data_IF_269228533894
#
_entry.id   IF_269228533894
#
_cell.length_a   1.000
_cell.length_b   1.000
_cell.length_c   1.000
_cell.angle_alpha   90.00
_cell.angle_beta   90.00
_cell.angle_gamma   90.00
#
_symmetry.space_group_name_H-M   'P 1'
#
loop_
_entity.id
_entity.type
_entity.pdbx_description
1 polymer ?
#
# COMPACT_ATOMS: atom_id res chain seq x y z
N UNK A 1 -14.94 21.62 3.74
CA UNK A 1 -13.74 21.07 2.80
C UNK A 1 -13.44 19.44 2.73
N UNK A 2 -13.39 19.33 1.61
CA UNK A 2 -12.94 18.01 0.98
C UNK A 2 -12.47 17.37 2.37
N UNK A 3 -12.55 16.26 3.04
CA UNK A 3 -11.40 15.05 3.48
C UNK A 3 -10.12 15.09 2.53
N UNK A 4 -9.30 14.45 2.89
CA UNK A 4 -7.81 14.33 2.05
C UNK A 4 -7.65 13.00 1.97
N UNK A 5 -8.66 12.03 2.30
CA UNK A 5 -9.11 10.29 2.20
C UNK A 5 -10.37 10.23 1.76
N UNK A 6 -10.75 11.72 1.31
CA UNK A 6 -12.12 11.54 -0.14
C UNK A 6 -11.47 11.74 -1.34
N UNK A 7 -10.14 12.43 -1.56
CA UNK A 7 -9.91 13.51 -2.42
C UNK A 7 -8.75 11.74 -3.68
N UNK A 8 -8.34 11.16 -2.86
CA UNK A 8 -7.75 10.03 -3.48
C UNK A 8 -8.90 8.82 -3.34
N UNK A 9 -9.04 8.18 -5.06
CA UNK A 9 -9.75 7.15 -5.19
C UNK A 9 -8.46 5.80 -5.70
N UNK A 10 -9.81 5.13 -5.10
CA UNK A 10 -8.81 3.59 -5.17
C UNK A 10 -8.74 3.00 -6.54
N UNK A 11 -7.35 2.73 -7.02
CA UNK A 11 -7.18 2.14 -8.38
C UNK A 11 -7.22 0.80 -8.31
N UNK A 12 -8.38 -0.01 -8.72
CA UNK A 12 -8.12 -1.38 -8.18
C UNK A 12 -7.38 -2.08 -9.20
N UNK A 13 -7.03 -1.56 -10.60
CA UNK A 13 -6.60 -2.80 -11.54
C UNK A 13 -4.66 -2.37 -11.38
N UNK A 14 -4.35 -1.28 -11.04
CA UNK A 14 -2.94 -0.94 -10.19
C UNK A 14 -2.98 -1.49 -9.22
N UNK A 15 -4.00 -1.71 -8.34
CA UNK A 15 -4.01 -2.88 -7.38
C UNK A 15 -3.28 -4.19 -7.06
N UNK A 16 -4.35 -4.52 -8.10
CA UNK A 16 -4.20 -6.12 -8.56
C UNK A 16 -3.22 -6.60 -9.18
N UNK A 17 -2.26 -5.42 -10.33
CA UNK A 17 -1.24 -5.88 -10.67
C UNK A 17 0.02 -4.97 -9.97
N UNK A 18 -0.27 -4.47 -9.12
CA UNK A 18 0.75 -4.42 -7.83
C UNK A 18 1.08 -5.85 -7.00
N UNK A 19 0.08 -6.54 -6.81
CA UNK A 19 -0.42 -7.83 -6.50
C UNK A 19 0.90 -8.69 -7.09
N UNK A 20 0.54 -8.86 -8.79
CA UNK A 20 1.47 -9.64 -9.18
C UNK A 20 2.81 -9.60 -9.31
N UNK A 21 3.22 -8.08 -9.34
CA UNK A 21 4.09 -7.49 -9.56
C UNK A 21 5.02 -7.68 -8.16
N UNK A 22 4.85 -7.61 -7.26
CA UNK A 22 5.26 -7.66 -5.85
C UNK A 22 5.23 -9.62 -5.60
N UNK A 23 4.49 -10.05 -6.40
CA UNK A 23 4.57 -11.45 -5.87
C UNK A 23 5.88 -12.03 -6.79
N UNK A 24 6.08 -11.48 -7.70
CA UNK A 24 7.27 -11.34 -8.57
C UNK A 24 8.46 -11.27 -8.60
N UNK A 25 8.46 -9.97 -7.90
CA UNK A 25 9.93 -9.61 -7.70
C UNK A 25 10.41 -9.08 -6.19
N UNK A 26 8.87 -9.44 -5.04
CA UNK A 26 9.42 -9.31 -3.66
C UNK A 26 10.28 -10.57 -3.42
N UNK A 27 11.56 -10.43 -2.80
CA UNK A 27 12.69 -11.54 -1.82
C UNK A 27 11.45 -12.85 -0.90
N UNK A 28 10.65 -11.68 -0.11
CA UNK A 28 9.19 -12.41 0.59
C UNK A 28 8.04 -12.03 0.11
N UNK A 29 7.35 -12.85 -0.95
CA UNK A 29 5.70 -12.24 -1.47
C UNK A 29 5.12 -12.84 -0.03
N UNK A 30 4.80 -12.48 0.54
CA UNK A 30 3.96 -12.63 1.89
C UNK A 30 3.06 -11.42 2.26
N UNK A 31 1.61 -11.84 2.49
CA UNK A 31 0.75 -10.89 2.16
C UNK A 31 0.58 -9.55 3.07
N UNK A 32 2.01 -9.79 4.64
CA UNK A 32 2.45 -9.09 5.37
C UNK A 32 3.15 -7.87 4.96
N UNK A 33 4.15 -8.26 4.47
CA UNK A 33 5.25 -7.79 3.66
C UNK A 33 4.72 -7.03 2.61
N UNK A 34 4.17 -7.29 1.64
CA UNK A 34 3.38 -6.66 0.93
C UNK A 34 2.39 -5.61 0.97
N UNK A 35 1.79 -5.89 2.10
CA UNK A 35 1.22 -4.89 2.44
C UNK A 35 1.96 -3.94 3.29
N UNK A 36 3.23 -3.79 3.92
CA UNK A 36 3.85 -2.43 4.41
C UNK A 36 4.86 -2.54 3.30
N UNK A 37 5.26 -2.75 2.05
CA UNK A 37 6.00 -2.34 1.16
C UNK A 37 4.55 -1.32 0.51
N UNK A 38 3.29 -2.12 0.26
CA UNK A 38 2.54 -0.76 -0.07
C UNK A 38 2.37 0.74 0.57
N UNK A 39 2.26 0.45 1.88
CA UNK A 39 2.32 1.71 2.92
C UNK A 39 3.57 2.72 2.12
N UNK A 40 4.85 2.18 2.74
CA UNK A 40 6.18 2.88 2.35
C UNK A 40 6.44 3.20 0.73
N UNK A 41 5.75 2.49 -0.31
CA UNK A 41 5.38 3.44 -1.13
C UNK A 41 4.82 4.15 -2.10
N UNK A 42 3.79 4.35 -1.08
CA UNK A 42 2.20 5.32 -0.77
C UNK A 42 3.18 6.32 -0.08
N UNK A 43 3.88 6.25 0.98
CA UNK A 43 4.46 7.17 1.28
C UNK A 43 5.37 8.36 0.70
N UNK A 44 6.72 6.96 0.00
CA UNK A 44 7.27 7.83 -0.94
C UNK A 44 7.23 8.83 -2.54
N UNK A 45 6.23 8.04 -2.75
CA UNK A 45 5.02 8.79 -3.88
C UNK A 45 3.99 10.15 -3.12
N UNK A 46 3.86 9.70 -2.00
CA UNK A 46 3.16 11.23 -1.59
C UNK A 46 4.65 12.56 -1.06
N UNK A 47 5.40 12.08 -0.87
CA UNK A 47 6.62 12.85 -0.42
C UNK A 47 7.06 13.29 -2.05
N UNK A 48 7.31 12.69 -3.03
CA UNK A 48 7.92 13.27 -4.38
C UNK A 48 7.00 13.98 -5.47
N UNK A 49 6.17 13.25 -5.24
CA UNK A 49 4.62 13.54 -6.38
C UNK A 49 3.62 13.93 -6.02
N UNK A 50 3.35 13.97 -4.58
CA UNK A 50 2.17 14.33 -3.90
C UNK A 50 0.65 14.05 -4.17
N UNK A 51 0.98 12.46 -4.07
CA UNK A 51 -0.25 11.56 -4.34
C UNK A 51 -0.22 10.31 -4.14
N UNK A 52 -0.69 9.50 -3.70
CA UNK A 52 -0.43 7.53 -3.55
C UNK A 52 -0.51 7.26 -4.55
N UNK A 53 -0.16 5.82 -4.69
CA UNK A 53 0.01 5.25 -5.72
C UNK A 53 -1.77 4.60 -6.04
N UNK A 54 -2.16 3.89 -4.61
CA UNK A 54 -3.02 3.33 -5.13
C UNK A 54 -4.29 4.10 -4.59
N UNK A 55 -4.55 4.80 -3.51
CA UNK A 55 -5.59 5.48 -3.21
C UNK A 55 -6.60 4.83 -2.38
N UNK A 56 -5.70 3.70 -1.54
CA UNK A 56 -6.60 2.53 -0.66
C UNK A 56 -6.80 3.64 0.91
N UNK A 57 -7.73 2.68 1.39
CA UNK A 57 -8.03 3.32 3.10
C UNK A 57 -6.71 2.44 3.91
N UNK A 58 -5.97 2.93 4.80
CA UNK A 58 -5.23 2.42 5.41
C UNK A 58 -5.95 2.16 6.54
N UNK A 59 -5.88 1.03 7.53
CA UNK A 59 -6.44 0.80 8.71
C UNK A 59 -5.20 0.50 9.63
N UNK A 60 -5.49 1.14 11.21
CA UNK A 60 -4.41 1.11 11.82
C UNK A 60 -4.89 -0.79 12.23
N UNK A 61 -3.95 -1.97 12.51
CA UNK A 61 -4.10 -2.40 12.62
C UNK A 61 -3.03 -3.21 13.71
N UNK A 62 -3.06 -4.20 14.69
CA UNK A 62 -2.02 -4.02 15.62
C UNK A 62 -1.01 -4.57 15.16
N UNK A 63 -0.24 -4.76 14.20
CA UNK A 63 0.78 -5.38 13.42
C UNK A 63 1.39 -4.10 12.27
N UNK A 64 0.64 -2.72 12.29
CA UNK A 64 1.02 -1.49 11.69
C UNK A 64 -0.42 -1.26 10.71
N UNK A 65 -0.02 -0.14 10.00
CA UNK A 65 -1.51 0.04 8.65
C UNK A 65 -1.20 -1.33 7.61
N UNK A 66 -2.21 -1.12 7.38
CA UNK A 66 -2.95 -2.10 6.33
C UNK A 66 -3.72 -1.41 5.58
N UNK A 67 -3.42 -1.65 4.21
CA UNK A 67 -4.49 -0.96 2.95
C UNK A 67 -5.32 -1.95 2.97
N UNK A 68 -6.85 -1.76 3.16
CA UNK A 68 -7.59 -2.67 3.50
C UNK A 68 -8.50 -3.08 2.42
N UNK A 69 -8.63 -1.98 1.11
CA UNK A 69 -8.44 -2.79 0.29
C UNK A 69 -8.35 -3.86 -0.75
N UNK A 70 -6.51 -3.50 -0.53
CA UNK A 70 -6.14 -4.56 -1.23
C UNK A 70 -6.06 -5.72 -0.23
N UNK A 71 -6.34 -5.62 1.08
CA UNK A 71 -6.16 -6.62 1.88
C UNK A 71 -7.64 -7.28 1.63
N UNK A 72 -8.58 -6.86 0.97
CA UNK A 72 -9.99 -7.53 0.88
C UNK A 72 -9.74 -8.28 -0.69
N UNK A 73 -8.88 -7.86 -1.06
CA UNK A 73 -8.32 -8.75 -2.93
C UNK A 73 -7.95 -10.13 -2.08
N UNK A 74 -7.17 -9.85 -1.35
CA UNK A 74 -6.50 -11.35 -0.99
C UNK A 74 -7.26 -12.34 -0.27
N UNK A 75 -8.65 -11.63 0.73
CA UNK A 75 -9.89 -12.43 1.27
C UNK A 75 -10.59 -13.07 0.08
N UNK A 76 -10.43 -12.18 -1.08
CA UNK A 76 -11.41 -12.60 -1.99
C UNK A 76 -10.87 -13.67 -2.93
N UNK A 77 -9.49 -13.96 -2.75
CA UNK A 77 -8.93 -14.87 -3.23
C UNK A 77 -8.95 -15.99 -2.76
N UNK A 78 -8.56 -16.09 -1.44
CA UNK A 78 -8.60 -17.08 -0.49
C UNK A 78 -9.81 -17.91 0.08
N UNK A 79 -10.83 -17.15 -0.12
CA UNK A 79 -12.06 -17.32 0.17
C UNK A 79 -13.18 -17.87 -1.70
N UNK A 80 -12.56 -17.95 -2.48
CA UNK A 80 -13.05 -17.74 -4.23
C UNK A 80 -14.37 -17.05 -4.01
N UNK A 81 -13.92 -16.38 -3.45
CA UNK A 81 -15.83 -15.32 -3.73
C UNK A 81 -15.56 -14.19 -4.88
N UNK A 82 -14.40 -14.05 -5.70
CA UNK A 82 -14.68 -13.98 -6.93
C UNK A 82 -13.62 -14.45 -8.03
N UNK A 83 -14.54 -14.87 -9.12
CA UNK A 83 -14.26 -15.46 -9.96
C UNK A 83 -12.96 -15.19 -11.16
N UNK A 84 -12.86 -13.48 -11.44
CA UNK A 84 -11.61 -13.02 -12.21
C UNK A 84 -10.42 -13.18 -11.42
N UNK A 85 -10.42 -13.12 -10.45
CA UNK A 85 -9.26 -12.73 -9.12
C UNK A 85 -8.15 -14.14 -9.33
N UNK A 86 -9.11 -15.52 -9.04
CA UNK A 86 -8.49 -16.46 -9.25
C UNK A 86 -7.22 -17.01 -9.80
N UNK A 87 -7.75 -15.93 -11.25
CA UNK A 87 -6.56 -16.44 -12.47
C UNK A 87 -5.82 -15.57 -12.57
N UNK A 88 -5.55 -14.00 -11.13
CA UNK A 88 -4.72 -13.88 -11.11
C UNK A 88 -3.40 -13.42 -10.55
N UNK A 89 -3.41 -14.19 -9.27
CA UNK A 89 -2.52 -14.65 -8.02
C UNK A 89 -3.59 -15.78 -7.17
N UNK A 90 -2.71 -16.33 -6.27
CA UNK A 90 -2.98 -17.27 -4.91
C UNK A 90 -2.34 -17.00 -4.22
N UNK A 91 -3.38 -17.11 -3.05
CA UNK A 91 -2.76 -17.14 -2.00
C UNK A 91 -3.02 -18.59 -0.90
N UNK A 92 -1.41 -18.93 -0.85
CA UNK A 92 -1.33 -20.20 0.28
C UNK A 92 -0.55 -20.27 1.15
N UNK A 93 -1.49 -20.31 1.87
CA UNK A 93 -1.55 -19.82 3.93
C UNK A 93 -1.19 -18.06 3.60
N UNK A 94 -0.16 -17.59 3.88
CA UNK A 94 0.71 -16.37 3.95
C UNK A 94 1.03 -15.55 2.56
N UNK A 95 1.42 -17.02 1.96
CA UNK A 95 2.71 -16.56 0.91
C UNK A 95 1.57 -16.46 -0.20
N UNK A 96 2.09 -15.47 -1.59
CA UNK A 96 1.41 -15.10 -2.72
C UNK A 96 1.96 -15.37 -3.90
N UNK A 97 1.51 -16.24 -4.57
CA UNK A 97 1.71 -16.15 -5.77
C UNK A 97 1.51 -16.04 -7.22
N UNK A 98 1.53 -15.23 -7.96
CA UNK A 98 1.52 -14.64 -9.32
C UNK A 98 1.15 -15.64 -10.31
N UNK A 99 0.07 -15.92 -10.96
CA UNK A 99 -0.52 -16.70 -11.87
C UNK A 99 -0.24 -16.22 -13.33
N UNK A 100 0.35 -15.19 -12.93
CA UNK A 100 0.23 -15.04 -15.19
C UNK A 100 1.85 -13.65 -14.75
N UNK A 101 2.00 -13.27 -16.21
CA UNK A 101 2.91 -11.58 -16.03
C UNK A 101 2.28 -10.35 -15.99
N UNK A 102 3.31 -9.35 -15.07
CA UNK A 102 2.44 -8.56 -14.75
C UNK A 102 2.50 -7.37 -15.84
N UNK A 103 1.76 -6.54 -16.38
CA UNK A 103 1.69 -5.77 -17.05
C UNK A 103 2.25 -3.92 -16.35
N UNK A 104 3.32 -3.78 -17.00
CA UNK A 104 3.56 -2.48 -16.66
C UNK A 104 2.85 -1.04 -17.27
N UNK A 105 2.17 -1.33 -18.02
CA UNK A 105 1.54 -0.23 -18.55
C UNK A 105 0.31 -0.09 -17.66
N UNK A 106 -0.24 -0.51 -16.57
CA UNK A 106 -0.79 -0.31 -15.51
C UNK A 106 0.05 0.88 -14.41
N UNK A 107 1.02 1.20 -14.51
CA UNK A 107 2.07 1.79 -13.95
C UNK A 107 2.62 2.81 -14.32
N UNK A 108 2.52 4.20 -14.35
CA UNK A 108 3.19 5.41 -14.05
C UNK A 108 4.54 4.90 -13.85
N UNK A 109 5.77 5.80 -14.51
CA UNK A 109 6.88 5.37 -14.09
C UNK A 109 7.81 5.90 -12.78
N UNK A 110 7.01 6.83 -12.47
CA UNK A 110 6.69 7.29 -10.27
C UNK A 110 6.01 5.99 -9.90
N UNK A 111 5.47 5.66 -9.98
CA UNK A 111 4.67 4.50 -9.04
C UNK A 111 5.75 3.50 -9.02
N UNK A 112 6.21 2.66 -10.64
CA UNK A 112 7.35 1.93 -10.39
C UNK A 112 8.54 2.08 -9.65
N UNK A 113 8.94 3.46 -9.76
CA UNK A 113 10.05 4.00 -9.17
C UNK A 113 10.30 3.59 -7.52
N UNK A 114 8.70 4.65 -7.24
CA UNK A 114 8.62 4.35 -5.67
C UNK A 114 8.22 2.64 -5.27
N UNK A 115 8.00 1.86 -5.90
CA UNK A 115 7.54 0.22 -5.38
C UNK A 115 8.76 -0.12 -5.72
N UNK A 116 9.14 -0.15 -6.47
CA UNK A 116 10.70 -0.82 -6.23
C UNK A 116 11.51 -0.26 -5.55
N UNK A 117 11.62 0.65 -4.77
CA UNK A 117 12.48 1.36 -4.42
C UNK A 117 11.85 0.99 -2.69
N UNK A 118 10.64 0.49 -2.43
CA UNK A 118 10.00 0.09 -1.31
C UNK A 118 10.42 -1.31 -1.12
N UNK A 119 10.35 -1.85 -2.64
CA UNK A 119 10.46 -3.51 -2.32
C UNK A 119 11.87 -3.51 -1.93
N UNK A 120 13.13 -2.74 -2.29
CA UNK A 120 14.65 -3.37 -2.02
C UNK A 120 14.67 -2.62 -0.40
N UNK A 121 14.14 -1.94 0.27
CA UNK A 121 14.23 -1.13 1.23
C UNK A 121 13.62 -2.18 2.30
N UNK A 122 13.04 -2.36 1.76
CA UNK A 122 11.78 -3.32 2.86
C UNK A 122 11.32 -4.27 2.77
N UNK A 123 11.44 -4.74 1.70
CA UNK A 123 11.15 -6.39 0.95
C UNK A 123 11.59 -7.63 1.91
N UNK A 124 12.75 -7.34 2.33
CA UNK A 124 13.90 -8.30 2.96
C UNK A 124 13.78 -8.09 4.46
N UNK A 125 13.10 -7.25 5.07
CA UNK A 125 13.15 -6.79 6.67
C UNK A 125 12.31 -7.70 7.51
N UNK A 126 12.59 -8.35 8.71
CA UNK A 126 12.04 -8.62 9.30
C UNK A 126 10.32 -8.38 9.48
N UNK A 127 9.49 -9.70 10.43
CA UNK A 127 8.02 -8.64 10.68
C UNK A 127 8.43 -7.97 11.30
N UNK A 128 9.41 -8.09 12.63
CA UNK A 128 9.39 -7.17 13.70
C UNK A 128 10.44 -5.60 13.65
N UNK A 129 11.28 -5.68 12.26
CA UNK A 129 11.77 -4.63 11.82
C UNK A 129 11.02 -3.69 10.91
N UNK A 130 9.61 -4.64 10.31
CA UNK A 130 8.70 -4.03 9.57
C UNK A 130 7.29 -3.06 10.48
N UNK A 131 6.98 -4.04 11.25
CA UNK A 131 5.81 -3.57 12.52
C UNK A 131 6.58 -2.00 12.96
N UNK A 132 7.85 -2.26 13.70
CA UNK A 132 8.43 -1.16 14.53
C UNK A 132 8.46 0.16 13.47
N UNK A 133 8.98 0.30 12.49
CA UNK A 133 9.12 0.88 11.28
C UNK A 133 7.55 1.63 10.94
N UNK A 134 6.62 0.90 10.70
CA UNK A 134 5.47 1.18 10.31
C UNK A 134 4.56 1.50 11.66
N UNK A 135 4.77 1.45 12.97
CA UNK A 135 4.42 2.12 14.10
C UNK A 135 4.69 3.37 14.27
N UNK A 136 4.66 4.26 12.90
CA UNK A 136 4.91 5.90 13.35
C UNK A 136 3.84 6.60 13.87
N UNK A 137 4.12 7.91 13.74
CA UNK A 137 2.97 8.76 14.45
C UNK A 137 1.29 8.81 13.86
N UNK A 138 1.52 8.29 12.30
CA UNK A 138 0.63 8.49 11.89
C UNK A 138 -0.55 7.28 11.90
N UNK A 139 0.24 6.29 12.16
CA UNK A 139 -0.39 4.73 12.81
C UNK A 139 -1.08 5.22 14.28
N UNK A 140 -0.34 5.65 15.02
CA UNK A 140 -0.27 6.25 16.70
C UNK A 140 -1.63 7.02 16.60
N UNK A 141 -1.55 8.12 15.74
CA UNK A 141 -2.53 8.86 15.74
C UNK A 141 -4.18 8.31 15.52
N UNK A 142 -4.25 7.05 14.79
CA UNK A 142 -5.50 6.62 14.51
C UNK A 142 -5.94 5.53 15.65
N UNK A 143 -7.49 5.37 15.51
CA UNK A 143 -8.06 4.47 16.79
C UNK A 143 -7.76 2.81 16.33
N UNK A 144 -7.92 1.92 16.81
CA UNK A 144 -7.58 0.82 16.75
C UNK A 144 -8.91 0.15 16.10
N UNK A 145 -8.25 -0.32 14.99
CA UNK A 145 -9.35 -0.76 13.77
C UNK A 145 -10.02 0.73 13.24
N UNK A 146 -9.28 1.60 12.99
CA UNK A 146 -10.01 2.12 12.29
C UNK A 146 -8.92 3.73 11.25
N UNK A 147 -9.57 3.79 10.19
CA UNK A 147 -8.89 4.55 9.32
C UNK A 147 -7.73 6.12 9.58
N UNK A 148 -6.78 5.08 9.03
CA UNK A 148 -5.37 6.39 9.15
C UNK A 148 -5.84 7.55 8.27
N UNK A 149 -5.70 8.66 8.64
CA UNK A 149 -5.56 9.87 7.82
C UNK A 149 -4.93 10.26 7.14
N UNK A 150 -4.63 10.84 5.75
CA UNK A 150 -3.64 10.64 4.76
C UNK A 150 -2.60 11.96 5.13
N UNK A 151 -3.88 13.12 5.67
CA UNK A 151 -2.93 14.30 6.40
C UNK A 151 -1.89 13.83 7.20
N UNK A 152 -2.34 13.03 8.34
CA UNK A 152 -1.22 12.17 9.30
C UNK A 152 0.15 11.63 8.78
N UNK A 153 -0.27 10.83 7.89
CA UNK A 153 0.74 9.94 6.92
C UNK A 153 1.72 11.36 6.54
N UNK A 154 0.94 12.63 5.79
CA UNK A 154 1.61 13.62 5.14
C UNK A 154 2.73 14.29 6.20
N UNK A 155 2.00 14.00 7.78
CA UNK A 155 2.75 14.76 8.43
C UNK A 155 4.45 14.16 8.82
N UNK A 156 3.57 13.05 8.26
CA UNK A 156 5.39 11.97 8.94
C UNK A 156 6.55 12.13 7.67
N UNK A 157 6.20 13.06 6.66
CA UNK A 157 7.06 13.18 5.52
C UNK A 157 8.23 14.72 5.76
N UNK A 158 9.23 14.39 5.28
CA UNK A 158 10.13 15.57 5.38
C UNK A 158 9.82 17.07 4.79
N UNK A 159 9.03 16.85 3.67
CA UNK A 159 7.99 17.95 3.50
C UNK A 159 6.62 17.80 3.37
N UNK A 160 5.94 17.62 4.53
CA UNK A 160 4.70 17.51 4.84
C UNK A 160 4.05 18.70 5.27
N UNK A 161 4.54 19.81 5.67
CA UNK A 161 3.79 20.87 5.82
C UNK A 161 3.38 21.85 4.62
N UNK A 162 4.15 21.86 3.80
CA UNK A 162 4.51 22.08 2.79
C UNK A 162 3.40 21.20 1.53
N UNK A 163 3.25 20.17 1.62
CA UNK A 163 2.24 19.32 0.70
C UNK A 163 1.13 19.58 1.67
N UNK A 164 1.00 19.57 2.67
CA UNK A 164 -0.34 19.87 3.17
C UNK A 164 -0.92 20.78 2.89
N UNK A 165 -0.36 21.92 2.77
CA UNK A 165 -0.49 23.34 2.54
C UNK A 165 -1.00 23.48 0.64
N UNK A 166 -0.48 23.25 0.00
CA UNK A 166 -0.30 22.53 -1.79
C UNK A 166 -1.85 21.87 -1.49
N UNK A 167 -2.26 20.74 -0.97
CA UNK A 167 -3.26 19.92 -0.99
C UNK A 167 -4.39 21.08 -0.61
N UNK A 168 -4.39 21.47 0.32
CA UNK A 168 -5.87 22.51 1.04
C UNK A 168 -5.97 23.28 0.34
N UNK A 169 -4.97 24.25 -0.93
CA UNK A 169 -5.53 25.24 -1.80
C UNK A 169 -5.85 24.64 -3.75
N UNK A 170 -5.86 23.37 -3.61
CA UNK A 170 -6.39 22.50 -4.88
C UNK A 170 -7.44 22.15 -4.47
#
# INVERSE_FOLDING_TARGET
>A
MVSLNQRFSFNEDKAIETIVYVAKKAPIPDVYHLAKVCYFADLLHMERFGRPIFGDVYIKMENGPVPSKIYNLFKAVRDFSHHKLVSEFAVEGNMIKALRDYDEDEFSPSDLMCLNESIETHGNKTFQQLKDESHDSAWESAQDNREIEYREMIKTLPNGEDLIKHLSYC
#
